data_IF_125571755950
#
_entry.id   IF_125571755950
#
_cell.length_a   1.000
_cell.length_b   1.000
_cell.length_c   1.000
_cell.angle_alpha   90.00
_cell.angle_beta   90.00
_cell.angle_gamma   90.00
#
_symmetry.space_group_name_H-M   'P 1'
#
loop_
_entity.id
_entity.type
_entity.pdbx_description
1 polymer ?
#
# COMPACT_ATOMS: atom_id res chain seq x y z
N UNK A 1 14.64 8.46 -14.67
CA UNK A 1 13.62 9.56 -13.13
C UNK A 1 12.05 9.32 -12.77
N UNK A 2 11.91 8.76 -11.84
CA UNK A 2 10.93 7.97 -11.66
C UNK A 2 9.71 8.74 -11.44
N UNK A 3 9.43 9.88 -11.03
CA UNK A 3 8.56 10.79 -10.34
C UNK A 3 8.92 12.07 -10.69
N UNK A 4 10.05 12.63 -11.17
CA UNK A 4 10.09 13.56 -11.07
C UNK A 4 10.88 14.19 -12.27
N UNK A 5 10.58 15.43 -13.39
CA UNK A 5 11.41 15.99 -14.30
C UNK A 5 12.54 16.54 -14.27
N UNK A 6 13.63 17.13 -15.10
CA UNK A 6 13.96 19.15 -15.20
C UNK A 6 13.83 19.32 -16.56
N UNK A 7 12.79 20.18 -17.01
CA UNK A 7 12.91 20.53 -18.18
C UNK A 7 11.87 20.15 -18.95
N UNK A 8 11.04 18.45 -18.82
CA UNK A 8 10.74 18.18 -19.47
C UNK A 8 9.21 17.99 -19.38
N UNK A 9 8.34 18.99 -17.97
CA UNK A 9 7.17 18.86 -17.73
C UNK A 9 6.81 17.72 -16.34
N UNK A 10 5.69 17.74 -15.94
CA UNK A 10 4.57 17.14 -15.33
C UNK A 10 4.89 15.38 -15.11
N UNK A 11 5.12 14.91 -14.67
CA UNK A 11 5.55 13.11 -14.54
C UNK A 11 4.34 12.55 -13.65
N UNK A 12 4.92 12.63 -12.39
CA UNK A 12 3.79 11.77 -10.72
C UNK A 12 3.66 13.24 -10.58
N UNK A 13 4.74 13.83 -9.90
CA UNK A 13 5.18 15.07 -8.91
C UNK A 13 5.07 16.13 -10.23
N UNK A 14 5.51 17.30 -9.76
CA UNK A 14 5.72 18.42 -10.54
C UNK A 14 7.12 18.20 -11.36
N UNK A 15 7.62 19.71 -12.60
CA UNK A 15 8.77 19.45 -12.90
C UNK A 15 9.77 20.39 -11.75
N UNK A 16 11.16 19.91 -11.61
CA UNK A 16 11.82 20.32 -11.16
C UNK A 16 12.71 21.20 -11.67
N UNK A 17 12.58 22.28 -13.20
CA UNK A 17 12.91 22.79 -13.96
C UNK A 17 13.23 24.00 -13.23
N UNK A 18 14.29 25.16 -12.75
CA UNK A 18 13.83 26.28 -12.05
C UNK A 18 13.42 26.17 -10.47
N UNK A 19 13.19 25.29 -9.94
CA UNK A 19 12.58 25.06 -8.26
C UNK A 19 13.09 25.92 -7.42
N UNK A 20 14.24 26.28 -7.61
CA UNK A 20 14.89 27.21 -6.71
C UNK A 20 14.65 28.82 -6.82
N UNK A 21 14.45 28.63 -8.05
CA UNK A 21 13.57 30.11 -8.56
C UNK A 21 12.25 30.50 -7.91
N UNK A 22 11.65 29.30 -8.09
CA UNK A 22 9.74 29.43 -7.28
C UNK A 22 9.90 29.13 -5.97
N UNK A 23 10.50 28.54 -5.25
CA UNK A 23 10.45 27.99 -3.60
C UNK A 23 12.24 28.58 -2.90
N UNK A 24 11.34 28.62 -1.83
CA UNK A 24 12.99 29.20 -0.63
C UNK A 24 13.68 27.64 -0.66
N UNK A 25 15.05 27.87 -0.33
CA UNK A 25 16.25 26.84 -0.54
C UNK A 25 15.95 25.93 1.02
N UNK A 26 15.54 26.57 1.75
CA UNK A 26 15.71 25.83 3.25
C UNK A 26 14.96 25.24 3.37
N UNK A 27 13.00 25.67 2.77
CA UNK A 27 12.09 25.04 2.90
C UNK A 27 11.65 23.98 1.69
N UNK A 28 12.61 24.28 0.88
CA UNK A 28 13.01 22.61 -0.27
C UNK A 28 13.84 21.62 0.13
N UNK A 29 15.08 22.19 1.29
CA UNK A 29 15.36 21.00 2.06
C UNK A 29 14.76 20.41 2.79
N UNK A 30 14.40 21.70 3.58
CA UNK A 30 12.71 20.77 4.79
C UNK A 30 12.34 19.88 4.31
N UNK A 31 10.99 20.13 3.09
CA UNK A 31 10.62 19.14 2.54
C UNK A 31 10.95 17.30 1.66
N UNK A 32 12.32 18.10 1.18
CA UNK A 32 13.13 17.05 0.60
C UNK A 32 13.06 15.48 1.56
N UNK A 33 13.97 16.09 2.65
CA UNK A 33 14.16 16.04 3.69
C UNK A 33 13.43 14.80 4.31
N UNK A 34 11.85 15.92 4.98
CA UNK A 34 11.10 15.19 5.76
C UNK A 34 9.64 15.66 4.78
N UNK A 35 9.89 14.88 3.73
CA UNK A 35 7.89 14.96 3.16
C UNK A 35 7.16 14.85 3.77
N UNK A 36 6.81 13.10 4.58
CA UNK A 36 5.69 12.94 5.87
C UNK A 36 5.60 14.07 6.96
N UNK A 37 6.32 14.73 7.32
CA UNK A 37 6.68 14.97 8.03
C UNK A 37 5.34 17.08 8.46
N UNK A 38 6.25 17.09 6.72
CA UNK A 38 5.42 18.56 6.37
C UNK A 38 3.74 18.33 6.33
N UNK A 39 3.81 17.21 5.46
CA UNK A 39 2.27 16.98 5.38
C UNK A 39 1.24 17.16 6.64
N UNK A 40 2.12 16.38 7.33
CA UNK A 40 1.52 15.96 8.58
C UNK A 40 1.33 17.62 8.94
N UNK A 41 1.98 18.34 9.01
CA UNK A 41 1.95 19.62 9.76
C UNK A 41 1.07 20.57 9.07
N UNK A 42 0.20 19.99 7.86
CA UNK A 42 -0.67 20.33 7.19
C UNK A 42 -0.35 21.79 6.25
N UNK A 43 0.63 21.77 5.72
CA UNK A 43 1.99 22.94 4.87
C UNK A 43 0.94 23.12 3.70
N UNK A 44 0.13 24.36 3.64
CA UNK A 44 -0.86 24.83 2.69
C UNK A 44 -0.06 24.72 0.80
N UNK A 45 0.98 25.02 0.94
CA UNK A 45 1.69 24.83 -0.02
C UNK A 45 1.78 23.56 -0.62
N UNK A 46 1.70 22.33 0.22
CA UNK A 46 2.35 20.48 0.07
C UNK A 46 0.79 20.66 -0.02
N UNK A 47 -0.19 20.79 0.67
CA UNK A 47 -1.48 20.11 0.40
C UNK A 47 -2.41 20.95 -0.82
N UNK A 48 -1.91 21.52 -1.27
CA UNK A 48 -2.28 22.29 -2.10
C UNK A 48 -1.65 21.60 -3.37
N UNK A 49 -0.12 21.36 -3.33
CA UNK A 49 0.46 20.21 -4.49
C UNK A 49 -0.14 19.48 -4.71
N UNK A 50 -0.70 18.15 -3.26
CA UNK A 50 -0.85 16.85 -3.27
C UNK A 50 -2.13 16.78 -4.08
N UNK A 51 -3.24 18.14 -3.99
CA UNK A 51 -4.82 17.71 -4.91
C UNK A 51 -3.90 17.85 -6.52
N UNK A 52 -3.05 18.72 -6.45
CA UNK A 52 -2.70 19.30 -7.88
C UNK A 52 -1.69 17.84 -8.70
N UNK A 53 -1.82 16.63 -8.12
CA UNK A 53 -0.53 15.91 -8.29
C UNK A 53 -1.10 14.52 -7.77
N UNK A 54 -2.53 14.05 -8.09
CA UNK A 54 -3.18 13.17 -7.75
C UNK A 54 -3.20 11.89 -6.37
N UNK A 55 -3.05 13.51 -5.06
CA UNK A 55 -3.20 12.56 -3.80
C UNK A 55 -1.58 11.72 -3.90
N UNK A 56 -0.69 12.13 -4.75
CA UNK A 56 0.56 11.00 -4.33
C UNK A 56 1.27 12.15 -3.90
N UNK A 57 1.57 11.22 -2.79
CA UNK A 57 2.76 11.40 -1.17
C UNK A 57 4.03 11.46 -1.79
N UNK A 58 5.27 12.43 -1.84
CA UNK A 58 6.19 12.19 -1.79
C UNK A 58 7.07 11.53 -0.91
N UNK A 59 8.14 10.32 -1.12
CA UNK A 59 7.92 9.55 0.01
C UNK A 59 9.15 10.15 0.89
N UNK A 60 9.19 9.59 1.92
CA UNK A 60 10.51 9.57 3.03
C UNK A 60 11.57 8.87 2.31
N UNK A 61 12.42 9.46 1.57
CA UNK A 61 13.69 8.71 1.25
C UNK A 61 15.17 8.58 2.05
N UNK A 62 14.68 8.89 3.40
CA UNK A 62 15.67 8.66 4.19
C UNK A 62 17.20 9.36 3.78
N UNK A 63 16.60 10.73 3.44
CA UNK A 63 18.09 11.30 2.84
C UNK A 63 19.22 11.93 3.99
N UNK A 64 20.13 12.19 4.26
CA UNK A 64 21.23 13.08 4.61
C UNK A 64 20.90 14.43 4.98
N UNK A 65 21.44 15.18 5.52
CA UNK A 65 21.59 16.94 5.08
C UNK A 65 22.98 16.66 3.85
N UNK A 66 23.47 16.24 3.83
CA UNK A 66 24.95 16.54 2.79
C UNK A 66 23.95 15.63 1.25
N UNK A 67 23.12 14.57 1.54
CA UNK A 67 22.25 14.39 0.44
C UNK A 67 21.73 15.25 -0.04
N UNK A 68 20.71 15.98 0.41
CA UNK A 68 19.78 17.08 0.35
C UNK A 68 20.80 18.14 -0.10
N UNK A 69 21.41 18.65 0.88
CA UNK A 69 22.34 19.72 -0.31
C UNK A 69 23.16 19.31 -1.57
N UNK A 70 23.74 18.52 -1.32
CA UNK A 70 24.03 17.70 -2.99
C UNK A 70 23.34 17.66 -4.49
N UNK A 71 21.56 17.41 -3.77
CA UNK A 71 20.48 17.48 -4.98
C UNK A 71 20.69 18.90 -4.95
N UNK A 72 20.49 19.91 -4.19
CA UNK A 72 20.09 21.02 -4.24
C UNK A 72 20.85 21.70 -5.33
N UNK A 73 22.41 21.42 -4.94
CA UNK A 73 23.48 22.19 -5.83
C UNK A 73 23.42 21.59 -7.03
N UNK A 74 22.86 20.05 -7.29
CA UNK A 74 22.85 19.43 -8.53
C UNK A 74 21.49 20.14 -9.03
N UNK A 75 20.48 20.38 -8.45
CA UNK A 75 19.26 21.18 -9.28
C UNK A 75 19.53 22.71 -9.61
N UNK A 76 20.27 23.74 -8.74
CA UNK A 76 20.58 24.76 -9.19
C UNK A 76 21.41 24.57 -10.21
N UNK A 77 22.63 23.83 -11.02
CA UNK A 77 23.52 23.81 -12.28
C UNK A 77 22.79 22.53 -12.85
N UNK A 78 21.76 22.39 -12.95
CA UNK A 78 21.16 21.17 -14.14
C UNK A 78 19.99 22.00 -15.01
N UNK A 79 20.54 22.92 -16.05
CA UNK A 79 19.82 23.09 -16.67
C UNK A 79 18.55 21.84 -17.58
N UNK A 80 18.00 22.35 -18.39
CA UNK A 80 17.29 21.48 -19.28
C UNK A 80 18.05 19.44 -19.34
N UNK A 81 17.65 18.52 -18.67
CA UNK A 81 18.36 17.41 -18.71
C UNK A 81 17.55 16.69 -19.43
N UNK A 82 18.11 16.49 -20.78
CA UNK A 82 17.31 15.97 -21.76
C UNK A 82 16.87 14.19 -21.45
N UNK A 83 15.86 13.89 -21.40
CA UNK A 83 15.47 12.38 -20.57
C UNK A 83 15.74 11.65 -21.84
N UNK A 84 16.66 10.91 -21.67
CA UNK A 84 17.01 9.74 -22.12
C UNK A 84 15.64 8.75 -23.13
N UNK A 85 14.81 9.25 -24.28
CA UNK A 85 13.50 8.16 -23.83
C UNK A 85 14.54 6.87 -24.07
N UNK A 86 13.41 6.87 -22.78
CA UNK A 86 13.53 4.49 -22.90
C UNK A 86 13.36 4.12 -23.72
N UNK A 87 13.79 2.59 -24.30
CA UNK A 87 12.84 2.03 -25.73
C UNK A 87 12.06 2.04 -24.86
N UNK A 88 10.57 1.63 -26.07
CA UNK A 88 9.49 1.20 -25.73
C UNK A 88 9.39 -0.23 -24.91
N UNK A 89 8.27 -0.17 -24.05
CA UNK A 89 8.06 -1.78 -23.77
C UNK A 89 7.44 -2.53 -24.29
N UNK A 90 7.56 -4.14 -24.33
CA UNK A 90 7.28 -4.95 -25.06
C UNK A 90 5.63 -5.03 -24.96
N UNK A 91 4.79 -5.73 -25.68
CA UNK A 91 3.53 -5.98 -25.45
C UNK A 91 3.29 -6.65 -24.10
N UNK A 92 2.31 -5.83 -23.38
CA UNK A 92 2.00 -6.85 -21.66
C UNK A 92 1.26 -7.93 -22.07
N UNK A 93 1.05 -8.64 -20.94
CA UNK A 93 -0.15 -9.55 -21.27
C UNK A 93 -0.67 -9.10 -19.92
N UNK A 94 -1.99 -9.34 -19.76
CA UNK A 94 -2.81 -9.26 -18.48
C UNK A 94 -2.99 -10.35 -17.43
N UNK A 95 -2.29 -11.78 -17.94
CA UNK A 95 -2.35 -12.49 -17.22
C UNK A 95 -1.51 -12.88 -16.82
N UNK A 96 -0.62 -12.58 -17.24
CA UNK A 96 0.76 -12.95 -16.71
C UNK A 96 1.02 -11.98 -15.81
N UNK A 97 0.64 -10.65 -15.93
CA UNK A 97 0.42 -9.55 -15.11
C UNK A 97 0.13 -9.56 -13.59
N UNK A 98 -1.13 -10.06 -13.88
CA UNK A 98 -1.94 -11.08 -12.40
C UNK A 98 -1.18 -12.08 -12.20
N UNK A 99 -0.80 -12.83 -12.56
CA UNK A 99 0.02 -14.13 -12.05
C UNK A 99 1.09 -13.53 -11.87
N UNK A 100 1.94 -12.81 -12.13
CA UNK A 100 2.75 -12.11 -11.41
C UNK A 100 2.90 -11.31 -10.16
N UNK A 101 1.77 -10.61 -10.35
CA UNK A 101 1.25 -9.53 -8.81
C UNK A 101 0.87 -10.77 -7.68
N UNK A 102 -0.14 -11.52 -8.11
CA UNK A 102 -0.36 -12.51 -7.23
C UNK A 102 -0.05 -13.74 -6.93
N UNK A 103 1.87 -14.02 -7.71
CA UNK A 103 2.68 -14.61 -6.90
C UNK A 103 2.24 -15.87 -7.75
N UNK A 104 1.72 -16.20 -8.74
CA UNK A 104 1.63 -17.60 -9.52
C UNK A 104 2.36 -17.78 -10.29
N UNK A 105 3.30 -16.27 -10.85
CA UNK A 105 4.62 -16.18 -11.73
C UNK A 105 5.65 -15.71 -10.49
N UNK A 106 6.42 -16.17 -10.59
CA UNK A 106 7.62 -15.51 -9.42
C UNK A 106 8.55 -14.72 -11.02
N UNK A 107 9.20 -13.54 -9.83
CA UNK A 107 9.66 -13.05 -10.59
C UNK A 107 11.19 -13.33 -11.39
N UNK A 108 11.71 -12.84 -12.56
CA UNK A 108 13.03 -14.04 -12.70
C UNK A 108 14.30 -13.48 -11.81
N UNK A 109 14.35 -12.19 -10.87
CA UNK A 109 15.08 -11.71 -10.10
C UNK A 109 14.68 -12.38 -8.84
N UNK A 110 13.80 -12.91 -8.51
CA UNK A 110 13.35 -13.61 -7.21
C UNK A 110 12.70 -12.71 -6.36
N UNK A 111 11.79 -11.51 -6.97
CA UNK A 111 11.78 -10.63 -5.73
C UNK A 111 9.95 -11.19 -5.45
N UNK A 112 9.76 -10.47 -4.57
CA UNK A 112 8.57 -11.21 -3.15
C UNK A 112 7.32 -10.43 -4.23
N UNK A 113 6.24 -11.16 -4.47
CA UNK A 113 4.98 -11.23 -5.36
C UNK A 113 4.11 -9.68 -4.65
N UNK A 114 3.81 -9.17 -5.30
CA UNK A 114 3.35 -7.79 -5.03
C UNK A 114 2.05 -7.86 -4.24
N UNK A 115 1.41 -8.64 -4.32
CA UNK A 115 -0.25 -9.08 -3.40
C UNK A 115 0.19 -9.60 -1.96
N UNK A 116 1.94 -9.63 -1.55
CA UNK A 116 2.11 -9.94 -0.26
C UNK A 116 1.73 -8.88 0.57
N UNK A 117 1.63 -7.37 0.06
CA UNK A 117 1.84 -6.25 0.67
C UNK A 117 0.71 -5.30 -0.01
N UNK A 118 0.50 -5.51 -1.19
CA UNK A 118 -0.65 -4.55 -1.84
C UNK A 118 -1.76 -5.47 -2.31
N UNK A 119 -2.85 -4.41 -2.54
CA UNK A 119 -4.55 -5.19 -2.87
C UNK A 119 -4.51 -4.40 -4.38
N UNK A 120 -4.83 -4.71 -5.35
CA UNK A 120 -5.76 -4.54 -6.42
C UNK A 120 -7.07 -4.88 -7.24
N UNK A 121 -7.90 -4.33 -6.95
CA UNK A 121 -9.61 -4.61 -7.22
C UNK A 121 -10.12 -5.72 -6.04
N UNK A 122 -10.78 -6.92 -6.69
CA UNK A 122 -11.18 -7.38 -5.31
C UNK A 122 -10.75 -8.53 -5.89
N UNK A 123 -9.23 -9.22 -5.56
CA UNK A 123 -8.38 -10.51 -5.91
C UNK A 123 -8.55 -11.41 -4.66
N UNK A 124 -9.94 -12.21 -4.73
CA UNK A 124 -9.97 -13.25 -4.23
C UNK A 124 -11.15 -12.70 -2.82
N UNK A 125 -11.33 -14.29 -2.20
CA UNK A 125 -12.11 -13.47 -1.08
C UNK A 125 -11.06 -12.98 0.30
N UNK A 126 -10.35 -13.33 -0.01
CA UNK A 126 -9.67 -12.89 1.68
C UNK A 126 -8.55 -11.71 0.53
N UNK A 127 -9.21 -11.17 -0.24
CA UNK A 127 -7.80 -9.53 -0.89
C UNK A 127 -6.64 -9.80 -0.59
N UNK A 128 -5.62 -8.69 -1.41
CA UNK A 128 -4.25 -8.59 -1.01
C UNK A 128 -3.80 -8.04 0.17
N UNK A 129 -2.79 -7.79 0.27
CA UNK A 129 -1.64 -7.36 1.25
C UNK A 129 -2.76 -5.92 1.81
N UNK A 130 -2.89 -5.61 3.30
CA UNK A 130 -3.09 -4.41 3.60
C UNK A 130 -1.81 -3.45 3.95
N UNK A 131 -0.12 -3.70 3.73
CA UNK A 131 0.82 -3.40 4.42
C UNK A 131 1.43 -2.08 3.63
N UNK A 132 1.34 -2.22 2.38
CA UNK A 132 1.20 -1.20 0.84
C UNK A 132 -0.15 -0.69 0.67
N UNK A 133 -0.43 0.50 0.23
CA UNK A 133 -1.27 0.98 -0.23
C UNK A 133 -1.71 0.06 -2.12
N UNK A 134 -3.69 0.13 -1.76
CA UNK A 134 -4.32 -0.14 -2.63
C UNK A 134 -4.07 0.43 -3.95
N UNK A 135 -3.06 -0.61 -4.85
CA UNK A 135 -2.77 -0.16 -6.35
C UNK A 135 -4.11 -0.33 -7.35
N UNK A 136 -5.59 -0.34 -7.29
CA UNK A 136 -6.47 -0.85 -8.20
C UNK A 136 -6.14 0.76 -8.73
N UNK A 137 -6.45 2.08 -8.45
CA UNK A 137 -6.13 3.28 -9.30
C UNK A 137 -4.92 3.69 -9.60
N UNK A 138 -3.35 2.09 -9.53
CA UNK A 138 -2.32 3.24 -9.61
C UNK A 138 -1.93 3.69 -10.73
N UNK A 139 -2.58 3.38 -11.88
CA UNK A 139 -2.61 3.84 -12.91
C UNK A 139 -2.66 5.06 -13.56
N UNK A 140 -4.31 5.38 -13.15
CA UNK A 140 -4.37 6.72 -13.35
C UNK A 140 -4.19 7.53 -12.32
N UNK A 141 -3.26 7.18 -11.09
CA UNK A 141 -2.49 8.37 -10.29
C UNK A 141 -1.41 8.45 -10.70
N UNK A 142 -0.38 7.49 -11.09
CA UNK A 142 1.03 7.71 -11.15
C UNK A 142 1.19 7.84 -13.08
N UNK A 143 0.25 7.98 -14.21
CA UNK A 143 0.29 7.86 -15.43
C UNK A 143 1.17 6.72 -15.82
N UNK A 144 0.88 6.77 -17.05
CA UNK A 144 1.61 5.35 -17.89
C UNK A 144 3.32 5.33 -17.59
N UNK A 145 3.69 6.90 -18.18
CA UNK A 145 5.66 6.38 -17.97
C UNK A 145 5.80 6.51 -16.49
N UNK A 146 5.23 7.37 -15.41
CA UNK A 146 5.35 7.88 -13.89
C UNK A 146 5.60 6.10 -13.37
N UNK A 147 4.46 5.41 -13.89
CA UNK A 147 4.38 3.98 -12.91
C UNK A 147 5.24 3.25 -13.73
N UNK A 148 5.83 3.01 -14.80
CA UNK A 148 6.50 2.26 -15.54
C UNK A 148 7.97 2.37 -15.04
N UNK A 149 8.40 4.19 -14.43
CA UNK A 149 9.53 4.50 -13.57
C UNK A 149 9.80 4.14 -11.95
N UNK A 150 8.03 3.74 -11.63
CA UNK A 150 8.15 3.67 -10.12
C UNK A 150 8.27 1.94 -10.21
N UNK A 151 8.01 1.22 -11.12
CA UNK A 151 8.10 -0.26 -11.14
C UNK A 151 9.81 -0.64 -11.10
N UNK A 152 10.11 -0.29 -11.84
CA UNK A 152 11.36 0.17 -12.47
C UNK A 152 12.75 0.00 -11.43
N UNK A 153 12.15 1.60 -10.96
CA UNK A 153 13.29 1.82 -9.89
C UNK A 153 12.75 1.71 -8.82
N UNK A 154 11.80 0.75 -7.66
CA UNK A 154 11.20 0.65 -6.47
C UNK A 154 12.38 1.31 -5.59
N UNK A 155 12.14 2.42 -5.30
CA UNK A 155 12.64 2.83 -4.36
C UNK A 155 11.95 3.37 -2.54
N UNK A 156 10.58 3.35 -2.72
CA UNK A 156 9.66 3.22 -2.02
C UNK A 156 10.06 2.48 -0.43
N UNK A 157 10.64 3.74 0.78
CA UNK A 157 11.50 3.02 2.14
C UNK A 157 10.78 1.75 2.32
N UNK A 158 10.14 1.23 2.71
CA UNK A 158 9.40 0.05 3.01
C UNK A 158 9.63 -1.39 1.51
N UNK A 159 9.82 -1.10 0.83
CA UNK A 159 10.02 -2.12 -0.26
C UNK A 159 11.79 -2.02 -1.00
N UNK A 160 12.51 -1.19 -0.81
CA UNK A 160 13.42 -0.59 -1.34
C UNK A 160 14.43 -1.79 -1.24
N UNK A 161 14.91 -2.05 0.14
CA UNK A 161 15.80 -3.37 0.88
C UNK A 161 15.14 -4.50 0.14
N UNK A 162 13.93 -4.80 -0.28
CA UNK A 162 13.17 -6.03 -0.72
C UNK A 162 13.52 -6.45 -2.72
N UNK A 163 14.08 -5.11 -2.85
CA UNK A 163 14.22 -5.11 -4.19
C UNK A 163 15.42 -4.38 -4.79
N UNK A 164 16.19 -4.58 -3.68
CA UNK A 164 17.73 -3.64 -3.95
C UNK A 164 18.70 -4.17 -5.69
N UNK A 165 18.23 -5.50 -5.75
CA UNK A 165 19.00 -6.90 -6.15
C UNK A 165 17.88 -7.21 -7.33
N UNK A 166 16.92 -7.04 -7.44
CA UNK A 166 16.02 -7.90 -8.02
C UNK A 166 15.06 -6.80 -9.28
N UNK A 167 15.75 -6.48 -9.69
CA UNK A 167 14.86 -5.63 -10.74
C UNK A 167 13.61 -6.52 -11.48
N UNK A 168 13.16 -5.93 -12.13
CA UNK A 168 12.02 -6.45 -13.30
C UNK A 168 12.38 -6.24 -14.39
N UNK A 169 12.14 -7.31 -15.08
CA UNK A 169 12.38 -7.60 -16.61
C UNK A 169 11.43 -6.57 -17.13
N UNK A 170 11.66 -5.59 -18.41
CA UNK A 170 11.28 -5.06 -19.59
C UNK A 170 9.50 -5.55 -20.07
N UNK A 171 9.97 -7.40 -19.77
CA UNK A 171 8.61 -7.73 -20.23
C UNK A 171 7.30 -7.84 -18.60
N UNK A 172 8.14 -7.99 -17.63
CA UNK A 172 7.33 -7.90 -16.20
C UNK A 172 6.88 -6.40 -16.18
N UNK A 173 7.57 -5.88 -16.63
CA UNK A 173 6.92 -4.18 -16.36
C UNK A 173 5.55 -4.27 -16.92
N UNK A 174 5.82 -4.25 -18.45
CA UNK A 174 4.74 -4.20 -19.28
C UNK A 174 3.62 -5.31 -19.04
N UNK A 175 3.57 -6.27 -18.45
CA UNK A 175 2.67 -7.53 -18.14
C UNK A 175 1.87 -6.45 -16.96
N UNK A 176 2.40 -6.40 -15.75
CA UNK A 176 2.05 -5.58 -14.44
C UNK A 176 1.38 -4.63 -15.19
N UNK A 177 2.42 -3.07 -15.83
CA UNK A 177 1.19 -2.02 -16.63
C UNK A 177 -0.04 -2.82 -16.96
N UNK A 178 -0.16 -3.64 -18.21
CA UNK A 178 -1.31 -3.94 -18.59
C UNK A 178 -2.55 -4.58 -17.76
N UNK A 179 -2.21 -5.00 -16.57
CA UNK A 179 -3.07 -5.36 -15.46
C UNK A 179 -3.26 -4.62 -14.90
N UNK A 180 -2.59 -3.44 -14.41
CA UNK A 180 -3.39 -2.27 -13.54
C UNK A 180 -4.03 -1.07 -14.42
N UNK A 181 -3.70 -1.30 -15.84
CA UNK A 181 -4.54 -0.61 -16.79
C UNK A 181 -5.84 -1.54 -16.73
N UNK A 182 -6.16 -2.68 -16.54
CA UNK A 182 -7.07 -2.69 -16.80
C UNK A 182 -7.95 -3.08 -15.63
N UNK A 183 -7.79 -3.26 -14.54
CA UNK A 183 -8.01 -3.03 -13.60
C UNK A 183 -8.49 -1.65 -13.01
N UNK A 184 -7.27 -1.02 -13.07
CA UNK A 184 -7.80 0.77 -13.00
C UNK A 184 -8.85 0.98 -13.71
N UNK A 185 -9.29 0.38 -15.31
CA UNK A 185 -10.70 0.67 -15.32
C UNK A 185 -11.92 0.23 -15.00
N UNK A 186 -11.80 -1.18 -14.37
CA UNK A 186 -12.72 -2.17 -14.13
C UNK A 186 -12.86 -2.04 -12.89
N UNK A 187 -12.00 -1.67 -12.08
CA UNK A 187 -11.93 -1.86 -10.31
C UNK A 187 -12.96 -0.77 -9.55
N UNK A 188 -13.68 -0.96 -9.21
CA UNK A 188 -13.87 0.15 -7.64
C UNK A 188 -13.06 -0.16 -6.62
N UNK A 189 -12.48 0.65 -5.86
CA UNK A 189 -11.88 0.48 -4.82
C UNK A 189 -12.27 -0.24 -4.02
N UNK A 190 -11.77 -1.37 -3.26
CA UNK A 190 -11.95 -2.28 -2.07
C UNK A 190 -12.34 -1.44 -1.09
N UNK A 191 -13.84 -1.45 -0.97
CA UNK A 191 -14.08 -1.43 -0.06
C UNK A 191 -14.99 -2.57 0.87
N UNK A 192 -14.16 -2.82 1.94
CA UNK A 192 -14.43 -4.19 2.75
C UNK A 192 -16.00 -4.67 3.06
N UNK A 193 -17.08 -3.89 2.37
CA UNK A 193 -18.46 -3.78 2.48
C UNK A 193 -19.12 -5.51 2.48
N UNK A 194 -18.63 -6.12 1.22
CA UNK A 194 -19.16 -7.49 0.72
C UNK A 194 -18.73 -8.51 2.42
N UNK A 195 -17.10 -8.58 2.36
CA UNK A 195 -16.83 -9.31 3.16
C UNK A 195 -16.65 -8.88 4.84
N UNK A 196 -17.54 -8.19 5.00
CA UNK A 196 -17.95 -7.47 6.36
C UNK A 196 -19.52 -7.97 6.65
N UNK A 197 -19.84 -8.26 6.31
CA UNK A 197 -21.69 -8.86 5.86
C UNK A 197 -21.45 -10.47 6.38
N UNK A 198 -20.46 -11.19 5.49
CA UNK A 198 -20.01 -12.67 5.40
C UNK A 198 -19.65 -12.94 6.73
N UNK A 199 -18.93 -12.15 7.36
CA UNK A 199 -17.75 -11.91 8.71
C UNK A 199 -18.66 -11.77 9.70
N UNK A 200 -19.37 -10.88 10.05
CA UNK A 200 -20.41 -10.69 10.99
C UNK A 200 -21.23 -11.19 11.27
N UNK A 201 -21.96 -11.98 9.68
CA UNK A 201 -23.13 -13.43 9.75
C UNK A 201 -22.17 -14.69 10.12
N UNK A 202 -21.06 -15.37 9.56
CA UNK A 202 -20.40 -16.40 10.30
C UNK A 202 -20.11 -16.24 11.92
N UNK A 203 -19.70 -14.97 12.08
CA UNK A 203 -19.43 -15.35 13.53
C UNK A 203 -20.15 -15.28 14.65
N UNK A 204 -21.21 -14.69 14.45
CA UNK A 204 -22.64 -14.45 14.64
C UNK A 204 -23.17 -16.28 14.68
N UNK A 205 -23.40 -16.32 13.76
CA UNK A 205 -23.64 -18.37 13.86
C UNK A 205 -22.99 -18.97 14.79
N UNK A 206 -21.64 -18.72 14.52
CA UNK A 206 -20.92 -19.21 14.64
C UNK A 206 -20.73 -19.14 16.54
N UNK A 207 -20.73 -17.68 17.06
CA UNK A 207 -21.21 -17.36 18.37
C UNK A 207 -22.69 -18.18 19.26
N UNK A 208 -23.27 -17.65 18.41
CA UNK A 208 -25.00 -18.75 18.77
C UNK A 208 -25.01 -19.95 18.58
N UNK A 209 -24.35 -20.42 17.77
CA UNK A 209 -24.06 -22.18 18.46
C UNK A 209 -23.10 -22.15 19.59
N UNK A 210 -22.08 -21.98 19.71
CA UNK A 210 -21.48 -21.98 20.91
C UNK A 210 -22.04 -21.53 22.09
N UNK A 211 -22.65 -20.35 22.02
CA UNK A 211 -23.68 -20.19 23.59
C UNK A 211 -24.67 -21.40 23.63
N UNK A 212 -25.11 -21.74 22.54
CA UNK A 212 -25.98 -22.70 22.70
C UNK A 212 -25.78 -23.84 23.08
N UNK A 213 -24.62 -24.42 22.64
CA UNK A 213 -23.96 -25.93 23.47
C UNK A 213 -23.68 -25.34 24.74
N UNK A 214 -22.82 -24.29 25.11
CA UNK A 214 -22.49 -24.01 26.60
C UNK A 214 -23.86 -23.84 27.03
N UNK A 215 -25.21 -23.53 27.20
CA UNK A 215 -26.11 -23.33 27.36
C UNK A 215 -26.79 -24.90 27.92
N UNK A 216 -27.07 -25.70 26.72
CA UNK A 216 -27.30 -27.46 26.43
C UNK A 216 -26.60 -27.60 27.82
N UNK A 217 -25.13 -27.81 27.51
CA UNK A 217 -24.34 -28.88 28.52
C UNK A 217 -23.95 -28.24 30.14
N UNK A 218 -24.07 -26.88 30.02
CA UNK A 218 -24.23 -26.28 31.30
C UNK A 218 -25.15 -26.37 32.24
N UNK A 219 -26.39 -27.10 31.81
CA UNK A 219 -28.00 -27.51 32.25
C UNK A 219 -27.47 -28.77 32.95
N UNK A 220 -26.15 -29.63 32.64
CA UNK A 220 -25.81 -30.64 32.44
C UNK A 220 -25.12 -31.03 33.48
N UNK A 221 -24.42 -29.99 34.30
CA UNK A 221 -23.18 -29.87 34.82
C UNK A 221 -23.60 -30.53 36.17
N UNK A 222 -22.92 -31.84 36.69
CA UNK A 222 -23.05 -32.50 37.89
C UNK A 222 -22.96 -31.44 38.44
N UNK A 223 -23.80 -31.81 40.19
CA UNK A 223 -23.54 -31.33 41.23
C UNK A 223 -21.82 -31.25 41.62
N UNK A 224 -21.36 -29.96 41.75
CA UNK A 224 -19.82 -29.96 42.32
C UNK A 224 -19.58 -30.84 43.60
N UNK A 225 -18.25 -30.63 43.82
CA UNK A 225 -17.81 -31.49 44.76
C UNK A 225 -18.51 -30.67 46.71
N UNK A 226 -17.57 -29.47 45.79
CA UNK A 226 -18.53 -28.21 47.22
C UNK A 226 -19.89 -28.63 47.03
N UNK A 227 -20.96 -28.62 45.69
CA UNK A 227 -22.18 -28.59 46.55
C UNK A 227 -23.17 -29.56 47.08
N UNK A 228 -22.17 -30.97 47.07
CA UNK A 228 -22.02 -32.37 48.00
C UNK A 228 -21.71 -32.07 49.09
N UNK A 229 -20.65 -31.66 49.40
CA UNK A 229 -20.18 -31.49 50.62
C UNK A 229 -20.72 -30.83 51.89
N UNK A 230 -21.82 -29.27 51.00
CA UNK A 230 -23.26 -28.43 51.86
C UNK A 230 -23.99 -29.31 51.99
N UNK A 231 -24.20 -30.22 50.76
CA UNK A 231 -25.78 -31.16 51.23
C UNK A 231 -25.37 -32.23 52.09
N UNK A 232 -24.48 -32.85 52.28
CA UNK A 232 -23.87 -33.30 53.42
C UNK A 232 -23.98 -33.26 54.48
N UNK A 233 -23.60 -32.05 54.85
CA UNK A 233 -23.89 -30.98 56.07
C UNK A 233 -24.49 -30.22 56.47
N UNK A 234 -25.91 -30.61 55.49
CA UNK A 234 -26.83 -30.06 56.04
C UNK A 234 -27.20 -28.37 56.05
N UNK A 235 -26.28 -27.24 55.24
CA UNK A 235 -26.37 -26.25 54.58
C UNK A 235 -27.40 -26.20 53.77
N UNK A 236 -28.84 -25.78 53.95
CA UNK A 236 -29.47 -25.31 52.34
C UNK A 236 -29.00 -24.05 52.61
N UNK A 237 -28.21 -23.76 51.27
CA UNK A 237 -28.20 -22.36 51.05
C UNK A 237 -29.23 -21.95 50.59
N UNK A 238 -30.24 -20.70 51.52
CA UNK A 238 -30.98 -19.58 50.41
C UNK A 238 -30.45 -19.27 49.33
N UNK A 239 -30.36 -19.49 48.42
CA UNK A 239 -30.62 -19.40 46.69
C UNK A 239 -31.70 -18.93 46.18
N UNK A 240 -33.02 -18.10 46.53
CA UNK A 240 -33.90 -17.47 45.73
C UNK A 240 -33.48 -16.04 45.80
N UNK A 241 -33.67 -15.95 44.50
CA UNK A 241 -33.63 -15.23 43.49
C UNK A 241 -32.15 -14.89 43.09
#
# INVERSE_FOLDING_TARGET
MSCHTIGAGVLVGPDLESVLERRDREWLAEFIRIPDQIILSGDPIVLKMLDEFNNVEMPNLALTEADVEALLVFLESSGNVELVAEAPLPPGDIYRGEAIFSGGNVLEEGGTPCVACHTVGNIGFLGGGVLGPDLTKVYTRFGEAGLVGAIKNIVFPTMRGIYAEKELTDQEVADLLAYFATVDREGEEGTASGASLIFWGVGLLGAAALFGFMLLFWSQQKETLSDRLRKDAGIISRRRS
#
